data_IF_942919488620
#
_entry.id   IF_942919488620
#
_cell.length_a   1.000
_cell.length_b   1.000
_cell.length_c   1.000
_cell.angle_alpha   90.00
_cell.angle_beta   90.00
_cell.angle_gamma   90.00
#
_symmetry.space_group_name_H-M   'P 1'
#
loop_
_entity.id
_entity.type
_entity.pdbx_description
1 polymer ?
#
# COMPACT_ATOMS: atom_id res chain seq x y z
N UNK A 1 16.05 -1.90 2.15
CA UNK A 1 16.05 -2.14 3.46
C UNK A 1 14.92 -3.13 4.06
N UNK A 2 14.63 -4.03 4.69
CA UNK A 2 13.88 -4.97 5.18
C UNK A 2 12.72 -4.40 5.90
N UNK A 3 11.45 -4.68 5.27
CA UNK A 3 10.38 -3.93 5.79
C UNK A 3 9.70 -5.49 6.51
N UNK A 4 9.22 -5.56 7.94
CA UNK A 4 8.43 -6.65 8.48
C UNK A 4 7.06 -6.72 7.72
N UNK A 5 6.36 -7.85 7.58
CA UNK A 5 5.12 -7.74 6.63
C UNK A 5 4.31 -7.30 7.84
N UNK A 6 4.22 -7.34 8.96
CA UNK A 6 3.51 -6.53 9.87
C UNK A 6 3.14 -4.87 9.76
N UNK A 7 4.60 -4.20 9.07
CA UNK A 7 4.14 -3.07 9.26
C UNK A 7 3.84 -2.72 7.64
N UNK A 8 4.44 -3.68 6.75
CA UNK A 8 3.85 -3.57 5.33
C UNK A 8 2.28 -3.59 5.06
N UNK A 9 1.60 -4.46 5.97
CA UNK A 9 0.00 -4.08 5.88
C UNK A 9 -0.11 -2.83 6.35
N UNK A 10 0.35 -2.25 7.44
CA UNK A 10 -0.22 -1.13 7.64
C UNK A 10 0.11 0.48 7.02
N UNK A 11 1.44 0.52 6.82
CA UNK A 11 2.25 1.90 5.89
C UNK A 11 1.03 1.33 4.61
N UNK A 12 0.69 2.11 3.48
CA UNK A 12 0.23 2.73 2.82
C UNK A 12 0.48 3.49 1.25
N UNK A 13 0.84 2.93 0.15
CA UNK A 13 0.67 3.73 -0.80
C UNK A 13 -0.55 3.82 -1.97
N UNK A 14 -0.67 5.37 -1.93
CA UNK A 14 -2.47 5.42 -2.68
C UNK A 14 -1.46 5.43 -3.74
N UNK A 15 -2.49 4.20 -4.59
CA UNK A 15 -2.46 4.14 -5.98
C UNK A 15 -3.30 4.49 -6.87
N UNK A 16 -3.02 5.40 -7.90
CA UNK A 16 -4.63 5.53 -8.62
C UNK A 16 -4.58 4.87 -9.86
N UNK A 17 -5.94 4.20 -9.70
CA UNK A 17 -6.15 3.40 -10.64
C UNK A 17 -6.05 3.71 -12.19
N UNK A 18 -4.83 3.02 -13.32
CA UNK A 18 -5.46 2.91 -14.56
C UNK A 18 -5.23 2.24 -15.35
N UNK A 19 -5.44 1.72 -17.11
CA UNK A 19 -4.90 1.20 -17.62
C UNK A 19 -4.05 0.02 -17.21
N UNK A 20 -2.90 0.49 -16.61
CA UNK A 20 -1.76 -0.76 -16.62
C UNK A 20 -2.04 -1.28 -15.38
N UNK A 21 -2.19 -0.79 -14.23
CA UNK A 21 -2.24 -1.43 -12.98
C UNK A 21 -3.68 -2.20 -12.12
N UNK A 22 -4.97 -1.63 -13.50
CA UNK A 22 -6.31 -1.82 -13.03
C UNK A 22 -6.33 -3.63 -12.53
N UNK A 23 -5.87 -4.55 -12.85
CA UNK A 23 -5.89 -5.58 -12.53
C UNK A 23 -4.96 -6.33 -11.64
N UNK A 24 -4.31 -5.86 -11.26
CA UNK A 24 -3.41 -5.64 -10.12
C UNK A 24 -4.42 -4.92 -8.78
N UNK A 25 -5.08 -3.70 -9.15
CA UNK A 25 -5.46 -3.58 -8.28
C UNK A 25 -6.42 -3.87 -7.75
N UNK A 26 -7.36 -4.77 -8.48
CA UNK A 26 -8.84 -5.51 -8.16
C UNK A 26 -7.74 -6.49 -7.43
N UNK A 27 -6.62 -7.35 -7.74
CA UNK A 27 -6.55 -8.21 -6.81
C UNK A 27 -6.13 -8.42 -5.40
N UNK A 28 -5.51 -6.86 -5.30
CA UNK A 28 -5.04 -6.37 -3.81
C UNK A 28 -6.46 -5.96 -3.09
N UNK A 29 -7.18 -5.59 -3.49
CA UNK A 29 -8.79 -5.04 -3.08
C UNK A 29 -9.30 -6.04 -2.76
N UNK A 30 -9.09 -7.41 -3.42
CA UNK A 30 -10.20 -8.72 -2.97
C UNK A 30 -9.06 -9.38 -1.99
N UNK A 31 -8.14 -8.95 -2.00
CA UNK A 31 -7.06 -9.39 -0.65
C UNK A 31 -7.28 -8.88 0.21
N UNK A 32 -7.56 -7.76 0.31
CA UNK A 32 -8.35 -6.95 1.41
C UNK A 32 -6.94 -6.46 2.51
N UNK A 33 -7.07 -5.93 3.33
CA UNK A 33 -6.36 -5.17 4.89
C UNK A 33 -5.52 -6.86 5.36
N UNK A 34 -6.19 -7.74 5.82
CA UNK A 34 -5.35 -8.86 6.63
C UNK A 34 -4.50 -9.50 5.67
N UNK A 35 -4.44 -9.84 4.41
CA UNK A 35 -3.30 -10.63 3.54
C UNK A 35 -2.30 -9.48 2.73
N UNK A 36 -1.54 -9.80 3.10
CA UNK A 36 -0.47 -9.06 1.87
C UNK A 36 0.43 -9.76 0.70
N UNK A 37 0.20 -9.74 -0.15
CA UNK A 37 0.42 -8.31 -0.87
C UNK A 37 -1.57 -8.12 -0.98
N UNK A 38 -2.12 -6.80 -0.47
CA UNK A 38 -3.42 -6.59 0.06
C UNK A 38 -3.26 -5.04 -0.17
N UNK A 39 -5.34 -4.68 0.48
CA UNK A 39 -5.03 -3.14 0.02
C UNK A 39 -6.34 -2.46 1.69
N UNK A 40 -5.85 -1.52 1.90
CA UNK A 40 -6.57 -1.23 3.35
C UNK A 40 -7.91 -0.06 2.86
N UNK A 41 -7.42 0.70 1.98
CA UNK A 41 -8.93 1.63 1.49
C UNK A 41 -8.92 1.74 0.32
N UNK A 42 -10.50 1.90 -0.42
CA UNK A 42 -10.44 2.19 -1.78
C UNK A 42 -10.93 3.87 -1.92
N UNK A 43 -10.82 4.54 -2.43
CA UNK A 43 -11.48 5.97 -2.27
C UNK A 43 -11.78 6.22 -4.18
N UNK A 44 -13.57 6.35 -4.43
CA UNK A 44 -13.80 6.97 -5.39
C UNK A 44 -12.50 8.05 -5.81
N UNK A 45 -12.04 8.28 -7.50
CA UNK A 45 -12.01 9.31 -7.44
C UNK A 45 -12.59 10.68 -7.54
N UNK A 46 -13.79 10.52 -7.68
CA UNK A 46 -14.90 11.99 -7.04
C UNK A 46 -15.06 12.45 -5.88
N UNK A 47 -15.10 11.13 -4.69
CA UNK A 47 -15.84 11.60 -3.43
C UNK A 47 -13.92 12.06 -2.39
N UNK A 48 -14.09 12.86 -1.60
CA UNK A 48 -13.17 12.44 -0.40
C UNK A 48 -13.37 11.30 0.15
N UNK A 49 -14.51 9.84 0.23
CA UNK A 49 -14.94 9.68 1.22
C UNK A 49 -13.93 8.27 0.81
N UNK A 50 -13.65 7.51 2.11
CA UNK A 50 -12.32 6.28 1.95
C UNK A 50 -13.37 5.36 2.56
N UNK A 51 -13.02 4.10 1.41
CA UNK A 51 -14.29 2.90 1.79
C UNK A 51 -12.87 2.03 2.55
N UNK A 52 -13.14 1.89 3.46
CA UNK A 52 -12.43 0.52 4.20
C UNK A 52 -12.62 -0.79 4.33
N UNK A 53 -12.22 -1.39 3.50
CA UNK A 53 -12.01 -2.83 3.21
C UNK A 53 -11.87 -4.02 3.74
N UNK A 54 -12.04 -3.79 4.91
CA UNK A 54 -12.32 -4.41 6.18
C UNK A 54 -14.34 -4.45 6.19
N UNK A 55 -14.66 -3.87 5.79
CA UNK A 55 -15.99 -4.01 6.01
C UNK A 55 -16.81 -4.41 4.42
N UNK A 56 -17.73 -4.44 4.48
CA UNK A 56 -18.10 -5.10 3.25
C UNK A 56 -18.28 -5.81 1.92
N UNK A 57 -18.64 -6.52 0.80
CA UNK A 57 -18.05 -6.92 -0.23
C UNK A 57 -17.02 -6.63 -0.74
N UNK A 58 -15.30 -7.50 -0.71
CA UNK A 58 -14.34 -6.93 -1.41
C UNK A 58 -14.36 -7.42 -2.93
N UNK A 59 -15.06 -8.39 -3.65
CA UNK A 59 -15.16 -8.49 -4.84
C UNK A 59 -15.74 -7.82 -5.75
N UNK A 60 -17.40 -7.21 -5.11
CA UNK A 60 -18.49 -6.07 -5.97
C UNK A 60 -17.20 -5.15 -5.87
N UNK A 61 -16.61 -4.74 -4.81
CA UNK A 61 -15.93 -3.11 -4.80
C UNK A 61 -14.50 -3.57 -5.89
N UNK A 62 -13.83 -4.60 -6.08
CA UNK A 62 -12.88 -4.46 -6.75
C UNK A 62 -13.60 -5.21 -8.73
N UNK A 63 -14.75 -5.34 -8.43
CA UNK A 63 -15.78 -5.35 -9.89
C UNK A 63 -15.77 -4.21 -10.24
N UNK A 64 -15.90 -2.89 -9.11
CA UNK A 64 -16.52 -1.66 -9.80
C UNK A 64 -15.62 -0.76 -9.42
N UNK A 65 -14.47 -1.32 -9.14
CA UNK A 65 -13.17 -0.11 -9.64
C UNK A 65 -13.00 0.55 -10.75
N UNK A 66 -12.91 1.87 -10.91
CA UNK A 66 -12.94 2.85 -11.76
C UNK A 66 -11.30 3.44 -11.98
N UNK A 67 -10.97 3.62 -13.37
CA UNK A 67 -9.84 4.70 -13.62
C UNK A 67 -10.22 6.07 -13.34
N UNK A 68 -9.06 6.36 -12.40
CA UNK A 68 -8.69 7.77 -11.57
C UNK A 68 -9.63 7.32 -9.89
N UNK A 69 -9.47 6.29 -9.78
CA UNK A 69 -9.89 5.58 -8.04
C UNK A 69 -8.51 5.49 -7.56
N UNK A 70 -8.62 5.53 -6.05
CA UNK A 70 -7.42 5.35 -5.34
C UNK A 70 -7.25 4.18 -4.69
N UNK A 71 -6.48 3.61 -4.69
CA UNK A 71 -6.34 1.95 -3.81
C UNK A 71 -5.32 2.17 -3.20
N UNK A 72 -5.35 2.49 -1.71
CA UNK A 72 -4.77 2.26 -0.50
C UNK A 72 -3.84 0.97 -0.48
N UNK A 73 -2.95 0.90 -1.25
CA UNK A 73 -2.47 -0.76 -1.23
C UNK A 73 -1.08 -0.54 0.10
N UNK A 74 -0.75 -1.95 0.52
CA UNK A 74 -0.04 -2.34 1.28
C UNK A 74 1.80 -1.82 0.43
N UNK A 75 2.28 -1.28 1.47
CA UNK A 75 3.35 -1.26 0.86
C UNK A 75 4.43 -2.88 0.13
N UNK A 76 4.47 -2.65 -0.64
CA UNK A 76 5.11 -3.64 -1.42
C UNK A 76 6.83 -3.58 -1.71
N UNK A 77 7.05 -4.42 -1.90
CA UNK A 77 8.74 -4.98 -2.91
C UNK A 77 9.26 -3.41 -4.15
N UNK A 78 10.63 -2.98 -3.72
CA UNK A 78 10.95 -2.18 -4.52
C UNK A 78 10.27 -0.39 -4.71
N UNK A 79 9.17 -0.49 -3.40
CA UNK A 79 8.82 0.98 -3.34
C UNK A 79 9.52 1.86 -2.53
N UNK A 80 9.86 3.07 -2.69
CA UNK A 80 10.69 3.81 -2.36
C UNK A 80 10.49 4.17 -0.91
N UNK A 81 11.16 3.84 -0.09
CA UNK A 81 10.84 4.40 1.99
C UNK A 81 12.07 5.22 1.93
N UNK A 82 11.90 6.09 2.92
CA UNK A 82 12.53 6.92 3.98
C UNK A 82 13.55 6.08 4.62
N UNK A 83 14.99 5.90 5.05
CA UNK A 83 15.08 5.46 6.52
C UNK A 83 16.12 5.91 6.97
N UNK A 84 15.80 6.54 8.80
CA UNK A 84 16.58 7.61 9.43
C UNK A 84 17.04 6.95 10.74
N UNK A 85 18.66 7.50 11.02
CA UNK A 85 18.97 7.03 11.84
C UNK A 85 18.89 8.43 12.99
N UNK A 86 18.18 8.12 13.92
CA UNK A 86 18.51 9.32 15.18
C UNK A 86 19.82 9.20 15.66
N UNK A 87 20.64 9.90 16.24
CA UNK A 87 20.49 11.12 15.89
C UNK A 87 20.50 11.66 14.48
N UNK A 88 20.43 12.40 13.89
CA UNK A 88 20.60 12.81 12.57
C UNK A 88 21.59 13.92 12.74
N UNK A 89 22.93 14.02 12.25
CA UNK A 89 23.99 14.93 12.37
C UNK A 89 24.38 15.64 11.36
N UNK A 90 23.56 14.67 10.08
CA UNK A 90 24.03 15.30 8.82
C UNK A 90 23.16 14.85 7.82
N UNK A 91 23.10 15.00 6.17
CA UNK A 91 22.33 14.83 5.03
C UNK A 91 22.30 13.30 5.30
N UNK A 92 22.76 12.76 5.42
CA UNK A 92 23.65 11.39 5.60
C UNK A 92 22.51 10.28 6.12
N UNK A 93 22.32 11.17 7.49
CA UNK A 93 21.38 10.34 8.75
C UNK A 93 20.36 9.73 7.92
N UNK A 94 19.34 10.48 7.09
CA UNK A 94 18.39 10.04 6.15
C UNK A 94 18.37 9.86 5.16
N UNK A 95 18.40 8.75 4.22
CA UNK A 95 18.47 7.90 3.01
C UNK A 95 17.03 7.40 2.24
N UNK A 96 17.11 7.68 1.01
CA UNK A 96 16.01 6.93 0.34
C UNK A 96 16.28 5.46 -0.06
N UNK A 97 15.61 4.46 0.06
CA UNK A 97 16.07 2.81 -0.27
C UNK A 97 14.78 1.72 -0.92
N UNK A 98 15.05 1.15 -1.56
CA UNK A 98 13.66 0.13 -1.66
C UNK A 98 13.91 -0.52 -1.06
N UNK A 99 12.10 -0.81 -0.25
CA UNK A 99 11.42 -1.75 0.51
C UNK A 99 11.87 -3.31 -0.09
N UNK A 100 12.15 -3.89 0.70
CA UNK A 100 11.93 -5.83 0.66
C UNK A 100 11.38 -6.18 1.87
N UNK A 101 9.88 -6.78 1.42
CA UNK A 101 8.99 -7.38 2.45
C UNK A 101 9.76 -8.78 2.67
N UNK A 102 9.97 -8.98 4.54
CA UNK A 102 9.85 -9.86 4.85
C UNK A 102 9.15 -10.72 6.02
N UNK A 103 9.16 -11.69 6.23
CA UNK A 103 8.37 -12.37 7.76
C UNK A 103 8.78 -11.49 8.50
N UNK A 104 10.10 -11.59 8.92
CA UNK A 104 10.66 -10.93 10.08
C UNK A 104 10.09 -9.37 10.74
N UNK A 105 10.85 -9.57 11.98
CA UNK A 105 9.98 -8.56 13.03
C UNK A 105 11.19 -7.42 12.63
N UNK A 106 12.07 -7.02 12.48
CA UNK A 106 13.33 -6.27 12.26
C UNK A 106 13.47 -5.39 10.97
N UNK A 107 14.02 -4.78 10.98
CA UNK A 107 14.51 -3.77 9.61
C UNK A 107 15.79 -3.60 9.11
#
# INVERSE_FOLDING_TARGET
VGVPIHVAKILTYPERVNAANIELMRKLVTNGPDIHPGANFVQAGRTQFKKFLRYGDRRKIAQDLQYGDIVERHLRDDDVVLFNRQPSLHKLSIMAHRAKVLEHRTF
#
